data_IF_618644075003
#
_entry.id   IF_618644075003
#
_cell.length_a   1.000
_cell.length_b   1.000
_cell.length_c   1.000
_cell.angle_alpha   90.00
_cell.angle_beta   90.00
_cell.angle_gamma   90.00
#
_symmetry.space_group_name_H-M   'P 1'
#
loop_
_entity.id
_entity.type
_entity.pdbx_description
1 polymer ?
#
# COMPACT_ATOMS: atom_id res chain seq x y z
N UNK A 1 14.44 8.35 -5.72
CA UNK A 1 14.99 7.34 -6.36
C UNK A 1 14.98 6.25 -6.21
N UNK A 2 15.01 5.43 -4.71
CA UNK A 2 15.40 4.50 -4.47
C UNK A 2 14.28 3.13 -4.70
N UNK A 3 12.89 3.95 -4.71
CA UNK A 3 11.40 3.37 -4.62
C UNK A 3 11.13 2.64 -6.14
N UNK A 4 11.38 2.72 -7.17
CA UNK A 4 11.55 3.00 -8.66
C UNK A 4 12.74 2.07 -8.78
N UNK A 5 13.68 1.56 -8.12
CA UNK A 5 14.70 0.54 -8.36
C UNK A 5 14.10 -0.66 -7.65
N UNK A 6 13.68 -0.85 -6.35
CA UNK A 6 12.80 -1.50 -5.66
C UNK A 6 12.03 -2.30 -6.55
N UNK A 7 11.03 -1.52 -6.73
CA UNK A 7 10.01 -2.20 -7.72
C UNK A 7 10.22 -2.31 -9.16
N UNK A 8 11.76 -2.12 -9.69
CA UNK A 8 12.15 -2.49 -11.32
C UNK A 8 12.99 -3.70 -11.24
N UNK A 9 13.88 -3.49 -9.80
CA UNK A 9 14.63 -4.73 -9.41
C UNK A 9 14.69 -6.23 -9.97
N UNK A 10 13.00 -6.34 -10.14
CA UNK A 10 13.06 -7.76 -9.93
C UNK A 10 12.81 -8.24 -8.56
N UNK A 11 13.01 -8.07 -7.89
CA UNK A 11 13.37 -7.69 -6.75
C UNK A 11 11.60 -8.87 -5.43
N UNK A 12 10.46 -8.10 -5.91
CA UNK A 12 9.44 -8.17 -5.62
C UNK A 12 9.01 -9.47 -6.62
N UNK A 13 8.71 -10.60 -6.65
CA UNK A 13 8.13 -11.73 -7.26
C UNK A 13 6.34 -11.59 -7.42
N UNK A 14 6.02 -11.01 -6.28
CA UNK A 14 4.67 -11.48 -6.00
C UNK A 14 3.87 -10.01 -5.55
N UNK A 15 2.73 -9.85 -6.84
CA UNK A 15 1.79 -9.07 -7.23
C UNK A 15 0.13 -9.19 -6.69
N UNK A 16 -0.10 -8.60 -5.57
CA UNK A 16 -1.42 -8.44 -5.66
C UNK A 16 -2.19 -7.38 -5.17
N UNK A 17 -3.29 -6.95 -6.01
CA UNK A 17 -4.05 -6.16 -6.58
C UNK A 17 -5.45 -5.78 -5.75
N UNK A 18 -5.65 -5.10 -4.43
CA UNK A 18 -7.03 -4.99 -3.67
C UNK A 18 -7.58 -3.30 -4.43
N UNK A 19 -8.90 -4.02 -4.33
CA UNK A 19 -10.11 -2.72 -4.55
C UNK A 19 -10.53 -2.28 -3.47
N UNK A 20 -10.77 -1.68 -3.16
CA UNK A 20 -11.74 -1.09 -1.70
C UNK A 20 -12.87 -0.37 -2.06
N UNK A 21 -13.79 -0.51 -2.17
CA UNK A 21 -14.92 0.50 -2.87
C UNK A 21 -15.24 1.49 -1.67
N UNK A 22 -15.11 2.96 -2.16
CA UNK A 22 -15.67 4.40 -1.74
C UNK A 22 -15.92 4.05 -0.09
N UNK A 23 -14.42 4.87 0.55
CA UNK A 23 -14.59 4.90 1.57
C UNK A 23 -15.56 6.95 1.99
N UNK A 24 -16.01 6.63 2.94
CA UNK A 24 -16.64 7.69 3.53
C UNK A 24 -15.04 8.56 3.73
N UNK A 25 -14.30 7.93 3.63
CA UNK A 25 -12.52 9.03 4.00
C UNK A 25 -11.99 9.82 3.05
N UNK A 26 -11.49 10.93 3.46
CA UNK A 26 -10.33 10.98 2.30
C UNK A 26 -9.43 10.21 2.34
N UNK A 27 -8.67 10.39 1.26
CA UNK A 27 -7.68 9.84 0.86
C UNK A 27 -6.50 9.81 1.63
N UNK A 28 -6.27 11.10 1.85
CA UNK A 28 -5.01 11.43 2.89
C UNK A 28 -5.41 11.05 3.97
N UNK A 29 -6.33 10.93 4.79
CA UNK A 29 -7.00 10.30 5.93
C UNK A 29 -6.32 8.86 6.16
N UNK A 30 -6.64 8.11 5.03
CA UNK A 30 -6.65 6.39 4.95
C UNK A 30 -4.87 6.43 4.80
N UNK A 31 -4.48 7.19 3.97
CA UNK A 31 -2.83 7.30 4.46
C UNK A 31 -2.33 7.59 5.65
N UNK A 32 -2.80 8.13 6.05
CA UNK A 32 -2.36 8.38 7.52
C UNK A 32 -2.66 7.63 8.72
N UNK A 33 -3.98 7.44 8.07
CA UNK A 33 -4.05 5.53 9.59
C UNK A 33 -3.26 4.45 8.92
N UNK A 34 -3.35 4.01 7.58
CA UNK A 34 -2.53 3.08 7.42
C UNK A 34 -1.01 3.27 7.85
N UNK A 35 -0.40 4.66 7.56
CA UNK A 35 1.07 4.95 8.09
C UNK A 35 1.01 4.48 9.41
N UNK A 36 0.27 4.68 10.13
CA UNK A 36 0.25 4.60 11.70
C UNK A 36 -0.14 3.21 12.20
N UNK A 37 -0.71 2.54 11.86
CA UNK A 37 -1.39 1.45 11.80
C UNK A 37 -0.41 0.36 11.40
N UNK A 38 0.21 0.44 10.73
CA UNK A 38 1.32 -0.83 10.19
C UNK A 38 2.88 0.06 9.76
N UNK A 39 2.78 0.77 10.22
CA UNK A 39 4.38 1.48 10.52
C UNK A 39 5.02 1.77 8.81
N UNK A 40 4.11 1.74 8.43
CA UNK A 40 4.35 2.38 6.45
C UNK A 40 4.71 4.10 6.54
N UNK A 41 5.82 4.49 5.79
CA UNK A 41 6.28 5.20 5.35
C UNK A 41 6.03 5.80 4.14
N UNK A 42 5.24 7.55 4.02
CA UNK A 42 4.96 7.75 2.22
C UNK A 42 6.34 8.17 1.85
N UNK A 43 6.36 7.23 0.60
CA UNK A 43 8.08 7.29 0.03
C UNK A 43 7.72 8.47 -0.91
N UNK A 44 6.21 8.46 -1.74
CA UNK A 44 6.09 9.18 -2.51
C UNK A 44 4.74 9.51 -2.99
N UNK A 45 4.01 10.96 -2.76
CA UNK A 45 2.62 11.19 -3.27
C UNK A 45 2.57 12.02 -4.43
N UNK A 46 1.70 11.44 -5.44
CA UNK A 46 1.81 12.14 -6.51
C UNK A 46 0.33 12.46 -7.01
N UNK A 47 -0.40 13.36 -6.90
CA UNK A 47 -1.84 13.53 -7.07
C UNK A 47 -3.01 12.69 -6.45
N UNK A 48 -3.39 11.73 -6.90
CA UNK A 48 -3.94 10.92 -6.60
C UNK A 48 -3.81 9.36 -6.51
N UNK A 49 -1.86 9.52 -5.95
CA UNK A 49 -1.51 7.93 -6.07
C UNK A 49 -0.35 8.37 -5.13
N UNK A 50 -0.20 7.28 -3.74
CA UNK A 50 0.37 7.14 -3.00
C UNK A 50 1.62 5.98 -2.65
N UNK A 51 2.62 6.03 -2.82
CA UNK A 51 3.76 5.22 -2.61
C UNK A 51 4.02 4.82 -0.98
N UNK A 52 3.74 3.53 -0.50
CA UNK A 52 4.25 3.82 0.54
C UNK A 52 5.35 2.17 0.86
N UNK A 53 5.86 2.35 2.28
CA UNK A 53 6.79 1.63 2.17
C UNK A 53 7.35 0.93 3.47
N UNK A 54 7.44 -0.31 3.92
CA UNK A 54 7.87 -0.78 5.55
C UNK A 54 8.51 -2.03 5.22
N UNK A 55 9.82 -1.49 5.98
CA UNK A 55 10.23 -2.69 6.75
C UNK A 55 10.07 -3.27 7.91
N UNK A 56 9.61 -5.02 7.38
CA UNK A 56 9.41 -5.85 8.96
C UNK A 56 10.71 -5.88 9.67
N UNK A 57 10.31 -6.47 11.26
CA UNK A 57 11.60 -6.79 11.77
C UNK A 57 12.21 -7.73 11.24
N UNK A 58 12.00 -8.35 10.83
CA UNK A 58 12.46 -9.75 9.87
C UNK A 58 13.80 -8.94 8.52
N UNK A 59 13.59 -7.54 8.31
CA UNK A 59 14.53 -7.36 7.11
C UNK A 59 13.81 -7.36 6.06
N UNK A 60 12.39 -7.88 5.89
CA UNK A 60 11.65 -8.06 4.81
C UNK A 60 10.87 -6.42 3.98
N UNK A 61 11.15 -6.38 3.00
CA UNK A 61 10.49 -5.62 2.22
C UNK A 61 9.35 -5.18 1.88
N UNK A 62 8.25 -4.67 1.73
CA UNK A 62 7.04 -3.90 1.20
C UNK A 62 6.96 -2.74 1.04
N UNK A 63 6.49 -2.73 0.07
CA UNK A 63 5.99 -1.48 -0.87
C UNK A 63 4.28 -1.86 -1.12
N UNK A 64 3.55 -1.18 -1.14
CA UNK A 64 2.19 -0.26 -1.57
C UNK A 64 2.18 0.65 -2.26
N UNK A 65 1.24 0.51 -3.39
CA UNK A 65 0.93 1.72 -4.25
C UNK A 65 -0.98 1.60 -4.04
N UNK A 66 -1.15 2.93 -3.45
CA UNK A 66 -2.43 3.29 -2.99
C UNK A 66 -2.77 4.39 -4.64
N UNK A 67 -4.18 3.91 -5.16
CA UNK A 67 -4.23 4.86 -5.85
C UNK A 67 -5.89 4.97 -5.68
N UNK A 68 -6.20 6.15 -6.25
CA UNK A 68 -7.76 7.03 -5.99
C UNK A 68 -8.16 6.78 -7.69
N UNK A 69 -8.98 6.01 -8.10
CA UNK A 69 -9.31 5.43 -9.24
C UNK A 69 -10.87 6.56 -9.58
N UNK A 70 -11.66 7.01 -8.52
CA UNK A 70 -12.67 7.61 -9.28
C UNK A 70 -12.92 8.72 -8.05
N UNK A 71 -14.29 9.71 -8.49
CA UNK A 71 -14.64 10.59 -7.18
C UNK A 71 -15.51 10.28 -6.60
N UNK A 72 -15.88 9.14 -6.19
CA UNK A 72 -16.53 8.14 -5.38
C UNK A 72 -15.75 7.89 -4.41
N UNK A 73 -14.53 8.12 -4.13
CA UNK A 73 -12.89 7.86 -2.88
C UNK A 73 -12.97 6.28 -2.95
N UNK A 74 -13.12 5.65 -4.23
CA UNK A 74 -12.50 4.57 -4.99
C UNK A 74 -10.72 4.06 -4.51
N UNK A 75 -10.26 3.42 -3.79
CA UNK A 75 -9.07 3.26 -3.54
C UNK A 75 -8.65 1.83 -4.24
N UNK A 76 -7.67 1.87 -5.29
CA UNK A 76 -7.15 0.91 -5.51
C UNK A 76 -5.64 0.76 -4.82
N UNK A 77 -5.06 -0.39 -3.94
CA UNK A 77 -3.81 -0.92 -2.99
C UNK A 77 -3.78 -1.63 -4.09
N UNK A 78 -2.20 -1.33 -5.12
CA UNK A 78 -1.46 -2.58 -5.83
C UNK A 78 -0.10 -2.58 -4.70
N UNK A 79 0.47 -4.00 -4.41
CA UNK A 79 0.84 -4.74 -3.34
C UNK A 79 2.06 -5.21 -3.69
N UNK A 80 3.68 -4.85 -3.45
CA UNK A 80 4.24 -6.02 -3.45
C UNK A 80 5.39 -6.25 -2.63
N UNK A 81 5.67 -7.65 -2.59
CA UNK A 81 6.45 -7.76 -1.62
C UNK A 81 7.68 -9.31 -1.76
N UNK A 82 8.58 -9.42 -0.83
CA UNK A 82 10.20 -10.31 -1.11
C UNK A 82 8.79 -11.67 -0.57
N UNK A 83 7.59 -11.56 0.29
CA UNK A 83 7.02 -12.86 0.87
C UNK A 83 5.68 -12.86 0.51
N UNK A 84 4.97 -13.40 0.32
CA UNK A 84 3.56 -13.46 -0.01
C UNK A 84 2.40 -13.47 1.13
N UNK A 85 2.85 -14.57 2.64
CA UNK A 85 1.91 -14.59 3.34
C UNK A 85 1.73 -13.69 3.97
N UNK A 86 2.49 -12.81 4.54
CA UNK A 86 2.41 -11.91 5.17
C UNK A 86 1.46 -10.42 4.58
N UNK A 87 1.85 -10.29 3.13
CA UNK A 87 1.19 -9.75 2.90
C UNK A 87 -0.23 -9.83 2.25
N UNK A 88 -0.56 -10.80 2.16
CA UNK A 88 -1.97 -11.38 2.40
C UNK A 88 -2.79 -11.12 3.22
N UNK A 89 -1.92 -11.43 4.64
CA UNK A 89 -2.71 -10.58 6.03
C UNK A 89 -2.91 -9.41 6.33
N UNK A 90 -1.69 -8.41 5.76
CA UNK A 90 -1.95 -7.15 6.00
C UNK A 90 -2.23 -6.58 4.99
N UNK A 91 -3.18 -7.14 3.53
CA UNK A 91 -3.89 -6.74 2.96
C UNK A 91 -5.48 -6.99 3.23
N UNK A 92 -5.90 -8.30 3.64
CA UNK A 92 -6.71 -8.18 4.91
C UNK A 92 -7.16 -7.32 6.15
N UNK A 93 -6.26 -7.06 6.67
CA UNK A 93 -6.18 -6.12 8.03
C UNK A 93 -6.44 -4.68 6.82
N UNK A 94 -6.08 -4.47 6.15
CA UNK A 94 -5.85 -2.95 5.41
C UNK A 94 -7.41 -2.90 5.01
N UNK A 95 -7.83 -3.60 4.31
CA UNK A 95 -9.19 -4.05 3.69
C UNK A 95 -10.75 -4.13 5.12
N UNK A 96 -10.23 -4.43 6.10
CA UNK A 96 -11.40 -4.58 7.36
C UNK A 96 -11.22 -2.80 7.82
N UNK A 97 -9.62 -2.50 8.18
CA UNK A 97 -9.27 -1.48 9.08
C UNK A 97 -10.50 -0.09 8.27
N UNK A 98 -10.34 -0.34 6.61
CA UNK A 98 -10.96 0.82 5.77
C UNK A 98 -12.60 0.36 5.53
N UNK A 99 -12.85 -0.54 5.97
CA UNK A 99 -14.56 -0.86 6.08
C UNK A 99 -15.40 0.00 7.24
#
# INVERSE_FOLDING_TARGET
>A
MVFVYLMGSGTLTCQSQLRIPSSNQDFLSIINRICQSYRLTVVEKINSAASLYAETILGQLIALLFKSINSQNDILIDDKSTETHYLSNLMKEIKTSLK
#
